data_IF_379332634173
#
_entry.id   IF_379332634173
#
_cell.length_a   1.000
_cell.length_b   1.000
_cell.length_c   1.000
_cell.angle_alpha   90.00
_cell.angle_beta   90.00
_cell.angle_gamma   90.00
#
_symmetry.space_group_name_H-M   'P 1'
#
loop_
_entity.id
_entity.type
_entity.pdbx_description
1 polymer ?
#
# COMPACT_ATOMS: atom_id res chain seq x y z
N UNK A 1 38.58 31.33 63.60
CA UNK A 1 37.89 31.80 62.26
C UNK A 1 38.15 30.69 61.30
N UNK A 2 37.60 29.51 61.32
CA UNK A 2 37.67 28.75 60.51
C UNK A 2 36.69 28.34 59.29
N UNK A 3 37.55 28.47 58.29
CA UNK A 3 36.91 28.17 56.78
C UNK A 3 36.05 26.53 56.82
N UNK A 4 35.22 26.54 55.95
CA UNK A 4 34.51 25.22 55.62
C UNK A 4 35.65 24.39 54.01
N UNK A 5 36.13 23.20 54.30
CA UNK A 5 36.43 22.27 53.36
C UNK A 5 35.57 22.02 52.62
N UNK A 6 35.56 22.16 51.20
CA UNK A 6 34.33 21.87 50.37
C UNK A 6 35.12 20.38 49.61
N UNK A 7 34.27 19.37 50.01
CA UNK A 7 34.69 17.70 49.72
C UNK A 7 33.80 17.73 48.38
N UNK A 8 34.50 17.26 47.24
CA UNK A 8 34.73 17.07 45.70
C UNK A 8 34.34 15.69 45.92
N UNK A 9 32.56 15.52 45.87
CA UNK A 9 32.08 14.33 45.87
C UNK A 9 32.99 13.39 44.68
N UNK A 10 33.30 12.99 44.23
CA UNK A 10 33.70 11.99 42.86
C UNK A 10 32.88 11.13 42.73
N UNK A 11 31.51 11.43 42.21
CA UNK A 11 30.29 9.93 41.82
C UNK A 11 31.41 9.29 41.33
N UNK A 12 31.89 7.97 41.13
CA UNK A 12 32.78 7.43 39.96
C UNK A 12 31.03 6.64 39.07
N UNK A 13 31.25 7.13 38.15
CA UNK A 13 30.12 6.30 36.66
C UNK A 13 30.73 5.17 36.59
N UNK A 14 30.12 4.08 37.34
CA UNK A 14 30.48 3.22 36.86
C UNK A 14 30.16 2.77 35.47
N UNK A 15 30.91 1.36 34.98
CA UNK A 15 30.66 1.31 33.58
C UNK A 15 28.79 0.88 33.01
N UNK A 16 28.64 1.75 32.35
CA UNK A 16 27.09 1.60 31.64
C UNK A 16 26.84 0.08 30.98
N UNK A 17 26.46 -0.39 32.01
CA UNK A 17 25.61 -1.63 30.95
C UNK A 17 25.28 -1.56 29.53
N UNK A 18 25.67 -2.60 28.64
CA UNK A 18 25.30 -2.54 27.43
C UNK A 18 23.92 -2.50 27.07
N UNK A 19 23.27 -1.42 25.93
CA UNK A 19 22.16 -1.42 26.04
C UNK A 19 21.71 -2.94 25.45
N UNK A 20 20.93 -3.27 25.98
CA UNK A 20 20.21 -5.05 25.24
C UNK A 20 19.37 -4.13 24.31
N UNK A 21 19.68 -4.75 23.06
CA UNK A 21 18.86 -3.93 21.88
C UNK A 21 17.56 -4.65 21.58
N UNK A 22 16.78 -4.26 22.63
CA UNK A 22 15.63 -4.95 22.79
C UNK A 22 14.92 -4.92 21.21
N UNK A 23 14.92 -6.03 20.37
CA UNK A 23 14.17 -6.37 19.35
C UNK A 23 12.58 -6.33 19.80
N UNK A 24 12.28 -5.37 19.18
CA UNK A 24 11.08 -3.82 18.64
C UNK A 24 9.92 -4.95 18.68
N UNK A 25 9.06 -5.80 19.52
CA UNK A 25 8.00 -6.67 18.71
C UNK A 25 7.12 -6.26 17.71
N UNK A 26 6.85 -5.04 17.11
CA UNK A 26 5.95 -4.28 16.44
C UNK A 26 6.34 -4.75 15.25
N UNK A 27 7.73 -4.79 14.67
CA UNK A 27 7.95 -4.95 13.53
C UNK A 27 7.95 -5.79 13.07
N UNK A 28 7.80 -7.16 13.74
CA UNK A 28 7.77 -8.43 13.27
C UNK A 28 6.37 -8.50 12.72
N UNK A 29 5.71 -8.05 13.59
CA UNK A 29 3.76 -8.02 13.07
C UNK A 29 3.52 -7.35 12.16
N UNK A 30 4.57 -6.30 11.16
CA UNK A 30 3.92 -5.27 10.16
C UNK A 30 4.31 -6.49 9.30
N UNK A 31 5.54 -7.29 9.98
CA UNK A 31 6.07 -8.16 8.23
C UNK A 31 5.27 -9.15 8.21
N UNK A 32 5.05 -9.70 9.37
CA UNK A 32 3.25 -10.93 9.04
C UNK A 32 2.09 -10.49 8.23
N UNK A 33 1.54 -9.05 8.44
CA UNK A 33 0.73 -8.58 7.71
C UNK A 33 1.17 -8.01 6.08
N UNK A 34 2.40 -7.63 6.39
CA UNK A 34 3.05 -7.66 4.71
C UNK A 34 2.87 -9.10 4.26
N UNK A 35 3.35 -10.07 4.43
CA UNK A 35 3.55 -11.16 4.37
C UNK A 35 2.18 -11.98 4.32
N UNK A 36 1.06 -11.72 4.78
CA UNK A 36 -0.56 -12.22 4.41
C UNK A 36 -0.74 -11.69 3.31
N UNK A 37 -0.46 -10.21 3.41
CA UNK A 37 -1.71 -9.24 2.15
C UNK A 37 -0.42 -9.74 1.16
N UNK A 38 0.66 -9.67 0.55
CA UNK A 38 1.37 -10.19 -0.56
C UNK A 38 0.62 -11.48 -0.77
N UNK A 39 0.92 -12.71 0.04
CA UNK A 39 0.54 -14.43 0.02
C UNK A 39 -1.45 -14.41 -0.45
N UNK A 40 -1.88 -13.33 0.17
CA UNK A 40 -3.40 -13.24 -0.56
C UNK A 40 -3.52 -12.98 -1.88
N UNK A 41 -2.53 -12.04 -2.05
CA UNK A 41 -2.58 -11.32 -3.56
C UNK A 41 -1.78 -12.81 -4.23
N UNK A 42 -0.86 -13.00 -4.08
CA UNK A 42 0.02 -14.25 -5.00
C UNK A 42 -1.40 -15.38 -5.15
N UNK A 43 -1.75 -16.23 -4.08
CA UNK A 43 -2.82 -16.67 -4.20
C UNK A 43 -4.16 -16.21 -4.95
N UNK A 44 -4.47 -15.15 -5.08
CA UNK A 44 -5.18 -14.49 -5.85
C UNK A 44 -4.87 -14.31 -7.36
N UNK A 45 -4.21 -14.41 -7.44
CA UNK A 45 -3.13 -13.80 -8.82
C UNK A 45 -3.27 -15.31 -9.60
N UNK A 46 -2.35 -16.23 -8.34
CA UNK A 46 -1.75 -17.56 -8.97
C UNK A 46 -3.39 -18.43 -9.08
N UNK A 47 -4.36 -18.82 -8.10
CA UNK A 47 -5.45 -19.09 -8.14
C UNK A 47 -6.67 -18.97 -9.70
N UNK A 48 -6.94 -17.76 -9.42
CA UNK A 48 -7.97 -16.78 -10.07
C UNK A 48 -7.60 -16.51 -11.23
N UNK A 49 -6.65 -15.58 -11.23
CA UNK A 49 -6.34 -15.10 -12.75
C UNK A 49 -5.77 -15.48 -13.56
N UNK A 50 -4.87 -16.47 -13.42
CA UNK A 50 -4.24 -17.20 -13.77
C UNK A 50 -4.24 -17.57 -15.40
N UNK A 51 -5.95 -18.17 -15.23
CA UNK A 51 -6.39 -18.74 -16.50
C UNK A 51 -7.28 -17.58 -17.03
N UNK A 52 -7.59 -16.68 -15.98
CA UNK A 52 -8.14 -15.12 -17.17
C UNK A 52 -7.10 -14.71 -18.47
N UNK A 53 -7.96 -14.83 -19.35
CA UNK A 53 -7.53 -14.11 -20.38
C UNK A 53 -8.27 -12.62 -20.34
N UNK A 54 -7.45 -11.44 -20.81
CA UNK A 54 -7.94 -9.93 -21.26
C UNK A 54 -9.67 -10.33 -21.92
N UNK A 55 -10.32 -9.63 -21.49
CA UNK A 55 -12.01 -9.73 -22.49
C UNK A 55 -11.82 -9.42 -23.83
N UNK A 56 -11.53 -10.54 -24.38
CA UNK A 56 -11.17 -10.34 -25.84
C UNK A 56 -11.99 -10.20 -26.39
N UNK A 57 -12.15 -8.92 -27.25
CA UNK A 57 -13.05 -8.31 -27.97
C UNK A 57 -12.96 -6.85 -28.22
N UNK A 58 -11.77 -5.72 -27.15
CA UNK A 58 -11.96 -4.10 -27.93
C UNK A 58 -10.93 -3.92 -28.73
N UNK A 59 -11.10 -3.02 -29.59
CA UNK A 59 -10.14 -2.58 -30.60
C UNK A 59 -9.29 -1.87 -29.78
N UNK A 60 -8.95 -1.62 -28.68
CA UNK A 60 -8.40 -0.74 -27.92
C UNK A 60 -8.07 -1.89 -26.64
N UNK A 61 -6.63 -1.76 -26.96
CA UNK A 61 -5.86 -2.39 -25.97
C UNK A 61 -4.70 -1.33 -25.69
N UNK A 62 -5.10 -1.40 -23.66
CA UNK A 62 -3.79 -0.68 -23.21
C UNK A 62 -2.53 -1.35 -22.60
N UNK A 63 -1.82 -1.32 -23.15
CA UNK A 63 -0.28 -2.29 -22.73
C UNK A 63 0.05 -2.22 -21.35
N UNK A 64 0.55 -3.00 -20.92
CA UNK A 64 1.25 -2.61 -19.18
C UNK A 64 2.11 -1.74 -19.03
N UNK A 65 2.90 -1.02 -20.02
CA UNK A 65 3.79 -0.25 -20.07
C UNK A 65 3.19 1.34 -19.80
N UNK A 66 2.23 1.03 -20.63
CA UNK A 66 0.96 2.96 -20.49
C UNK A 66 0.56 2.45 -19.06
N UNK A 67 0.20 1.40 -18.72
CA UNK A 67 -0.26 1.48 -16.64
C UNK A 67 0.49 1.58 -16.25
N UNK A 68 1.99 1.08 -16.17
CA UNK A 68 2.58 1.66 -15.70
C UNK A 68 3.33 3.52 -15.56
N UNK A 69 3.15 3.82 -16.91
CA UNK A 69 3.29 5.33 -16.51
C UNK A 69 2.21 6.04 -16.19
N UNK A 70 0.54 5.58 -16.40
CA UNK A 70 -0.60 5.96 -15.70
C UNK A 70 -0.21 5.94 -13.80
N UNK A 71 -0.22 5.01 -13.47
CA UNK A 71 0.43 4.53 -12.24
C UNK A 71 1.29 5.21 -11.46
N UNK A 72 2.74 5.19 -12.22
CA UNK A 72 3.55 6.68 -11.75
C UNK A 72 3.26 7.54 -11.86
N UNK A 73 2.84 8.04 -12.70
CA UNK A 73 2.29 9.05 -12.77
C UNK A 73 1.14 9.32 -11.53
N UNK A 74 0.41 8.80 -10.93
CA UNK A 74 -0.71 9.05 -10.25
C UNK A 74 0.25 8.91 -8.90
N UNK A 75 1.07 8.59 -9.10
CA UNK A 75 1.85 8.25 -6.98
C UNK A 75 2.34 9.40 -7.45
N UNK A 76 3.12 10.28 -8.12
CA UNK A 76 3.68 11.27 -8.22
C UNK A 76 2.89 12.23 -8.02
N UNK A 77 2.28 12.45 -8.82
CA UNK A 77 0.76 13.76 -9.09
C UNK A 77 0.32 13.70 -7.83
N UNK A 78 0.47 13.39 -6.41
CA UNK A 78 -0.75 13.87 -5.37
C UNK A 78 -1.20 15.05 -5.48
N UNK A 79 -1.83 15.42 -6.25
CA UNK A 79 -2.93 16.48 -5.97
C UNK A 79 -3.70 16.60 -4.88
N UNK A 80 -2.93 17.36 -3.77
CA UNK A 80 -3.69 17.25 -2.25
C UNK A 80 -5.44 17.91 -2.40
N UNK A 81 -5.74 17.61 -3.24
CA UNK A 81 -7.66 18.08 -3.35
C UNK A 81 -7.61 17.62 -1.79
N UNK A 82 -7.46 18.59 -0.95
CA UNK A 82 -8.08 18.72 0.56
C UNK A 82 -9.71 19.25 -0.41
N UNK A 83 -10.38 18.78 -0.50
CA UNK A 83 -11.85 19.44 -0.58
C UNK A 83 -12.52 19.63 0.81
N UNK A 84 -12.47 21.05 1.30
CA UNK A 84 -12.78 21.79 2.06
C UNK A 84 -13.93 20.97 3.19
N UNK A 85 -13.47 20.55 4.40
CA UNK A 85 -14.74 20.11 5.53
C UNK A 85 -14.90 18.71 5.52
N UNK A 86 -14.57 17.49 4.64
CA UNK A 86 -14.93 16.36 4.46
C UNK A 86 -13.99 15.23 3.68
N UNK A 87 -12.80 14.96 4.80
CA UNK A 87 -11.51 14.34 4.36
C UNK A 87 -12.01 12.69 3.22
N UNK A 88 -12.77 13.47 1.94
CA UNK A 88 -12.67 11.91 1.14
C UNK A 88 -11.70 11.84 -0.09
N UNK A 89 -10.71 11.27 0.54
CA UNK A 89 -9.02 11.26 -0.51
C UNK A 89 -9.68 10.14 -1.95
N UNK A 90 -9.45 11.01 -2.63
CA UNK A 90 -9.96 10.17 -4.10
C UNK A 90 -8.32 9.96 -4.65
N UNK A 91 -8.11 8.96 -5.04
CA UNK A 91 -7.09 8.22 -5.25
C UNK A 91 -6.88 8.34 -6.92
N UNK A 92 -5.78 9.28 -7.26
CA UNK A 92 -5.60 9.29 -8.68
C UNK A 92 -5.50 8.13 -9.50
N UNK A 93 -5.14 7.38 -8.92
CA UNK A 93 -4.35 5.24 -9.17
C UNK A 93 -5.74 4.84 -9.49
N UNK A 94 -7.02 5.30 -9.40
CA UNK A 94 -8.56 5.02 -9.64
C UNK A 94 -8.69 5.03 -11.23
N UNK A 95 -8.19 5.60 -11.76
CA UNK A 95 -7.98 6.27 -12.88
C UNK A 95 -7.25 5.37 -13.69
N UNK A 96 -6.17 4.70 -13.91
CA UNK A 96 -5.38 3.82 -13.92
C UNK A 96 -5.80 2.28 -14.17
N UNK A 97 -6.49 1.85 -12.68
CA UNK A 97 -6.97 0.73 -12.14
C UNK A 97 -8.33 0.63 -13.65
N UNK A 98 -9.24 1.51 -13.61
CA UNK A 98 -10.43 1.42 -14.33
C UNK A 98 -9.84 1.05 -15.88
N UNK A 99 -9.14 2.00 -16.56
CA UNK A 99 -8.60 1.87 -17.77
C UNK A 99 -8.22 -0.12 -17.61
N UNK A 100 -7.14 -0.35 -16.83
CA UNK A 100 -6.59 -1.65 -16.85
C UNK A 100 -7.60 -2.71 -16.73
N UNK A 101 -8.36 -2.61 -16.39
CA UNK A 101 -9.75 -3.54 -15.71
C UNK A 101 -10.84 -3.75 -17.42
N UNK A 102 -10.78 -2.68 -18.31
CA UNK A 102 -11.42 -2.72 -19.22
C UNK A 102 -10.77 -3.50 -20.65
N UNK A 103 -9.59 -2.49 -20.63
CA UNK A 103 -8.43 -2.41 -21.37
C UNK A 103 -7.55 -3.14 -21.91
N UNK A 104 -7.28 -3.80 -20.89
CA UNK A 104 -5.92 -4.78 -20.15
C UNK A 104 -5.85 -6.12 -20.15
N UNK A 105 -5.31 -7.09 -19.85
CA UNK A 105 -5.26 -8.20 -19.36
C UNK A 105 -4.84 -8.11 -17.39
N UNK A 106 -5.23 -9.03 -16.65
CA UNK A 106 -5.03 -8.92 -15.55
C UNK A 106 -4.12 -9.06 -15.23
N UNK A 107 -3.03 -9.62 -15.85
CA UNK A 107 -1.33 -9.60 -15.98
C UNK A 107 -0.65 -8.28 -16.44
N UNK A 108 -1.21 -7.86 -17.64
CA UNK A 108 -0.47 -6.54 -17.71
C UNK A 108 -1.43 -5.26 -16.94
N UNK A 109 -2.24 -5.60 -16.01
CA UNK A 109 -2.93 -4.20 -14.94
C UNK A 109 -2.26 -4.51 -14.02
N UNK A 110 -1.64 -6.05 -13.11
CA UNK A 110 -0.44 -6.19 -12.33
C UNK A 110 0.59 -5.71 -12.37
N UNK A 111 1.46 -5.77 -14.12
CA UNK A 111 2.32 -5.78 -14.34
C UNK A 111 2.66 -3.67 -14.42
N UNK A 112 1.83 -3.37 -14.69
CA UNK A 112 1.86 -1.86 -14.93
C UNK A 112 1.82 -1.51 -13.86
N UNK A 113 0.77 -1.33 -12.78
CA UNK A 113 1.09 -1.03 -11.61
C UNK A 113 2.26 -1.06 -10.76
N UNK A 114 2.35 -2.33 -10.79
CA UNK A 114 3.61 -2.92 -9.96
C UNK A 114 4.82 -2.08 -10.35
N UNK A 115 5.06 -1.99 -11.37
CA UNK A 115 6.29 -1.60 -11.66
C UNK A 115 5.80 0.76 -12.08
N UNK A 116 5.00 1.27 -12.43
CA UNK A 116 4.74 2.06 -12.16
C UNK A 116 4.87 2.70 -10.59
N UNK A 117 3.66 2.28 -10.04
CA UNK A 117 3.73 2.45 -8.14
C UNK A 117 5.11 2.37 -7.62
N UNK A 118 5.57 1.17 -8.13
CA UNK A 118 7.33 1.05 -7.29
C UNK A 118 8.50 1.55 -7.50
N UNK A 119 8.26 2.11 -8.75
CA UNK A 119 9.40 2.92 -9.61
C UNK A 119 8.82 4.57 -8.41
N UNK A 120 7.94 4.88 -9.11
CA UNK A 120 7.48 5.85 -7.72
C UNK A 120 7.69 5.57 -6.50
N UNK A 121 7.11 5.31 -6.37
CA UNK A 121 7.46 4.83 -4.43
C UNK A 121 8.67 5.03 -4.39
N UNK A 122 10.23 4.14 -4.88
CA UNK A 122 11.55 3.90 -4.65
C UNK A 122 12.18 4.66 -5.61
N UNK A 123 11.99 5.60 -6.30
CA UNK A 123 13.06 6.82 -6.94
C UNK A 123 12.59 7.86 -7.05
N UNK A 124 10.98 8.18 -6.93
CA UNK A 124 10.77 9.70 -6.77
C UNK A 124 10.93 9.93 -5.48
N UNK A 125 9.73 8.98 -4.67
CA UNK A 125 9.40 9.24 -2.89
C UNK A 125 10.39 8.62 -1.96
N UNK A 126 11.30 8.01 -2.57
CA UNK A 126 12.13 7.05 -1.52
C UNK A 126 12.10 6.35 -0.44
N UNK A 127 10.58 6.00 -0.78
CA UNK A 127 10.08 5.32 0.58
C UNK A 127 10.79 4.43 2.07
N UNK A 128 10.54 4.09 2.83
CA UNK A 128 11.52 3.11 3.89
C UNK A 128 11.34 1.74 3.33
N UNK A 129 11.97 1.10 3.80
CA UNK A 129 12.02 -0.58 3.14
C UNK A 129 10.65 -1.48 3.49
N UNK A 130 10.31 -0.71 4.73
CA UNK A 130 9.05 -1.56 5.45
C UNK A 130 7.92 -0.67 4.68
N UNK A 131 7.82 0.66 4.59
CA UNK A 131 6.62 1.40 3.80
C UNK A 131 6.36 1.20 2.27
N UNK A 132 7.39 0.93 1.74
CA UNK A 132 7.31 0.21 0.12
C UNK A 132 6.94 -0.87 0.32
N UNK A 133 7.21 -2.02 1.14
CA UNK A 133 6.57 -3.54 1.20
C UNK A 133 5.12 -3.33 1.87
N UNK A 134 4.68 -2.52 2.37
CA UNK A 134 3.45 -2.75 2.86
C UNK A 134 2.58 -1.83 1.38
N UNK A 135 2.80 -0.40 1.28
CA UNK A 135 2.28 -0.19 0.02
C UNK A 135 2.29 -1.21 -1.04
N UNK A 136 3.52 -2.00 -1.58
CA UNK A 136 3.58 -2.78 -2.40
C UNK A 136 2.46 -3.69 -2.63
N UNK A 137 2.61 -4.77 -1.26
CA UNK A 137 1.72 -5.50 -1.18
C UNK A 137 -0.29 -5.08 -1.12
N UNK A 138 -0.48 -4.14 -0.80
CA UNK A 138 -1.48 -3.56 -0.32
C UNK A 138 -2.16 -2.97 -1.57
N UNK A 139 -1.07 -2.57 -2.46
CA UNK A 139 -1.70 -2.45 -3.92
C UNK A 139 -1.90 -3.47 -4.80
N UNK A 140 -1.06 -4.62 -4.70
CA UNK A 140 -1.30 -5.77 -5.40
C UNK A 140 -2.63 -6.32 -4.90
N UNK A 141 -3.09 -6.69 -3.57
CA UNK A 141 -4.01 -6.99 -2.93
C UNK A 141 -4.90 -6.62 -3.54
N UNK A 142 -4.82 -4.65 -3.59
CA UNK A 142 -6.32 -4.11 -3.72
C UNK A 142 -6.74 -4.23 -5.72
N UNK A 143 -5.31 -4.65 -6.26
CA UNK A 143 -5.98 -4.56 -7.72
C UNK A 143 -6.27 -5.96 -8.29
N UNK A 144 -5.58 -7.05 -7.49
CA UNK A 144 -6.05 -8.26 -7.55
C UNK A 144 -7.88 -8.20 -7.58
N UNK A 145 -8.48 -7.97 -6.33
CA UNK A 145 -9.56 -7.95 -5.75
C UNK A 145 -10.72 -7.47 -6.59
N UNK A 146 -9.81 -5.91 -7.01
CA UNK A 146 -10.70 -5.70 -8.09
C UNK A 146 -10.47 -6.16 -9.38
N UNK A 147 -9.53 -6.90 -10.29
CA UNK A 147 -9.68 -7.71 -11.04
C UNK A 147 -10.58 -8.82 -10.76
N UNK A 148 -10.82 -9.46 -9.70
CA UNK A 148 -11.54 -10.79 -9.71
C UNK A 148 -12.85 -10.24 -9.81
N UNK A 149 -13.63 -9.65 -8.79
CA UNK A 149 -14.40 -8.66 -8.36
C UNK A 149 -14.87 -8.34 -10.47
N UNK A 150 -14.64 -7.76 -11.23
CA UNK A 150 -14.60 -7.41 -12.20
C UNK A 150 -15.10 -8.51 -13.10
N UNK A 151 -13.72 -9.51 -13.31
CA UNK A 151 -14.48 -10.42 -14.15
C UNK A 151 -15.55 -11.66 -13.84
N UNK A 152 -15.34 -11.62 -12.35
CA UNK A 152 -16.82 -12.50 -12.01
C UNK A 152 -17.82 -11.56 -12.19
N UNK A 153 -18.20 -10.56 -12.55
CA UNK A 153 -19.22 -9.86 -12.16
C UNK A 153 -19.66 -9.74 -13.65
N UNK A 154 -18.87 -9.51 -14.67
CA UNK A 154 -18.82 -9.11 -16.12
C UNK A 154 -18.91 -10.28 -16.73
N UNK A 155 -18.22 -11.53 -16.49
CA UNK A 155 -18.67 -12.87 -17.05
C UNK A 155 -18.40 -12.67 -18.98
N UNK A 156 -19.18 -13.47 -19.68
CA UNK A 156 -18.45 -13.72 -20.75
C UNK A 156 -19.34 -12.78 -21.77
N UNK A 157 -19.98 -11.69 -20.80
CA UNK A 157 -20.32 -10.53 -21.79
C UNK A 157 -19.58 -9.19 -21.93
N UNK A 158 -19.99 -8.18 -23.14
CA UNK A 158 -18.94 -7.58 -23.90
C UNK A 158 -19.24 -6.25 -22.28
N UNK A 159 -17.97 -5.92 -22.07
CA UNK A 159 -17.53 -5.55 -20.91
C UNK A 159 -18.17 -3.86 -20.76
N UNK A 160 -18.16 -2.70 -21.82
CA UNK A 160 -18.59 -1.58 -22.08
C UNK A 160 -19.96 -1.50 -22.16
N UNK A 161 -20.49 -1.59 -20.78
CA UNK A 161 -21.73 -1.43 -21.10
C UNK A 161 -22.17 -1.05 -19.16
N UNK A 162 -23.45 -1.12 -19.02
CA UNK A 162 -23.79 -0.95 -17.62
C UNK A 162 -23.43 -2.36 -16.57
N UNK A 163 -23.34 -3.51 -17.08
CA UNK A 163 -22.77 -4.25 -16.15
C UNK A 163 -20.94 -4.24 -15.91
N UNK A 164 -20.22 -4.03 -16.94
CA UNK A 164 -19.19 -3.50 -16.93
C UNK A 164 -18.82 -2.19 -15.56
N UNK A 165 -20.06 -0.93 -15.87
CA UNK A 165 -20.22 -0.01 -14.28
C UNK A 165 -20.09 -0.57 -13.03
N UNK A 166 -21.30 -1.48 -13.26
CA UNK A 166 -21.33 -2.44 -11.88
C UNK A 166 -20.03 -2.70 -11.41
N UNK A 167 -19.64 -3.53 -12.39
CA UNK A 167 -18.73 -4.37 -11.91
C UNK A 167 -17.05 -3.78 -11.50
N UNK A 168 -17.03 -2.87 -12.35
CA UNK A 168 -15.79 -1.77 -12.22
C UNK A 168 -15.91 -0.90 -10.75
N UNK A 169 -17.44 -0.27 -10.35
CA UNK A 169 -17.56 -0.12 -8.91
C UNK A 169 -17.56 -0.92 -7.94
N UNK A 170 -18.43 -1.58 -8.16
CA UNK A 170 -17.67 -3.01 -7.32
C UNK A 170 -16.55 -3.48 -6.45
N UNK A 171 -15.32 -3.50 -7.47
CA UNK A 171 -14.21 -3.90 -7.69
C UNK A 171 -13.46 -2.74 -6.70
N UNK A 172 -14.02 -1.48 -7.76
CA UNK A 172 -12.90 -0.21 -6.58
C UNK A 172 -13.58 -0.19 -5.22
N UNK A 173 -14.55 -0.22 -5.02
CA UNK A 173 -15.12 -0.23 -4.03
C UNK A 173 -14.76 -1.35 -2.97
N UNK A 174 -14.33 -2.34 -3.12
CA UNK A 174 -13.97 -3.68 -2.60
C UNK A 174 -12.18 -3.58 -2.56
N UNK A 175 -11.80 -2.76 -3.15
CA UNK A 175 -10.28 -2.76 -3.09
C UNK A 175 -10.35 -1.32 -2.01
N UNK A 176 -11.13 -0.56 -2.02
CA UNK A 176 -10.44 0.52 -1.23
C UNK A 176 -11.16 0.35 0.24
N UNK A 177 -12.40 -0.62 0.63
CA UNK A 177 -12.48 -1.54 1.61
C UNK A 177 -11.32 -1.61 2.33
N UNK A 178 -11.29 -2.98 1.36
CA UNK A 178 -9.89 -3.72 1.60
C UNK A 178 -8.77 -3.04 2.27
N UNK A 179 -8.24 -1.98 1.26
CA UNK A 179 -7.52 -0.98 1.91
C UNK A 179 -7.51 -0.73 3.17
N UNK A 180 -8.44 0.13 3.69
CA UNK A 180 -8.81 1.39 4.81
C UNK A 180 -8.99 0.12 5.52
N UNK A 181 -9.31 -1.69 5.52
CA UNK A 181 -9.08 -2.45 6.22
C UNK A 181 -7.67 -2.64 7.12
N UNK A 182 -6.67 -2.77 6.06
CA UNK A 182 -5.84 -3.14 5.92
C UNK A 182 -4.36 -1.64 6.64
N UNK A 183 -5.02 -0.67 6.31
CA UNK A 183 -4.36 0.36 6.55
C UNK A 183 -4.43 0.50 8.64
N UNK A 184 -6.31 0.45 8.34
CA UNK A 184 -6.41 0.17 9.99
C UNK A 184 -5.83 -0.76 10.82
N UNK A 185 -5.64 -2.36 9.99
CA UNK A 185 -5.17 -3.16 10.95
C UNK A 185 -3.32 -3.01 11.24
N UNK A 186 -2.84 -2.42 10.14
CA UNK A 186 -1.53 -1.63 10.32
C UNK A 186 -1.26 -0.76 11.69
N UNK A 187 -2.25 0.00 11.24
CA UNK A 187 -2.24 1.26 12.95
C UNK A 187 -2.50 0.45 14.16
N UNK A 188 -3.88 -0.59 14.36
CA UNK A 188 -3.59 -1.29 15.14
C UNK A 188 -2.67 -2.04 15.87
N UNK A 189 -1.25 -2.74 15.08
CA UNK A 189 -1.09 -3.26 15.30
C UNK A 189 0.44 -2.73 15.35
N UNK A 190 0.68 -1.68 15.01
CA UNK A 190 1.70 -0.37 15.70
C UNK A 190 1.35 0.13 17.09
N UNK A 191 0.58 0.27 17.19
CA UNK A 191 -0.37 1.01 18.45
C UNK A 191 0.09 0.19 19.69
N UNK A 192 0.89 -0.93 19.75
CA UNK A 192 1.20 -1.80 20.98
C UNK A 192 2.91 -1.50 21.19
N UNK A 193 3.42 -0.38 20.33
CA UNK A 193 4.69 -0.01 20.42
C UNK A 193 4.95 1.68 21.73
N UNK A 194 6.04 2.02 22.22
CA UNK A 194 6.51 3.14 23.08
C UNK A 194 6.20 4.54 22.42
N UNK A 195 5.17 5.41 22.83
CA UNK A 195 5.23 6.46 22.44
C UNK A 195 6.27 6.94 21.45
N UNK A 196 7.50 6.72 21.74
CA UNK A 196 8.18 7.67 20.83
C UNK A 196 8.69 7.07 19.34
N UNK A 197 8.05 5.61 19.57
CA UNK A 197 7.68 4.52 18.11
C UNK A 197 6.70 5.55 17.25
N UNK A 198 5.32 5.71 18.06
CA UNK A 198 4.03 5.38 17.32
C UNK A 198 4.20 7.12 16.57
N UNK A 199 5.36 8.37 17.13
CA UNK A 199 5.50 9.42 16.01
C UNK A 199 6.24 8.92 14.77
N UNK A 200 7.16 7.71 14.82
CA UNK A 200 7.93 7.26 13.24
C UNK A 200 6.76 6.25 12.90
N UNK A 201 6.27 4.96 13.79
CA UNK A 201 5.18 4.57 12.77
C UNK A 201 4.21 5.45 12.37
N UNK A 202 3.25 6.42 12.96
CA UNK A 202 1.96 7.43 12.21
C UNK A 202 3.34 8.27 11.37
N UNK A 203 4.34 8.55 10.85
CA UNK A 203 4.85 9.42 9.97
C UNK A 203 5.19 8.16 9.03
N UNK A 204 5.27 7.28 8.88
CA UNK A 204 5.58 6.18 7.86
C UNK A 204 4.10 5.64 7.14
N UNK A 205 2.78 5.77 8.04
CA UNK A 205 1.51 5.17 7.52
C UNK A 205 0.62 6.36 6.95
N UNK A 206 1.12 7.74 7.70
CA UNK A 206 -0.21 9.01 7.43
C UNK A 206 0.06 10.20 6.15
N UNK A 207 1.55 9.68 5.64
CA UNK A 207 2.09 10.59 4.38
C UNK A 207 1.55 9.35 3.03
N UNK A 208 0.62 9.72 2.32
CA UNK A 208 0.43 9.23 1.01
C UNK A 208 0.27 10.44 0.16
#
# INVERSE_FOLDING_TARGET
MNAPTFRTDTREHGPTPPAREARTPGTGRIWLLNAALAAAACLLVALVLKDMEGLGSTDIHVPWWALALLFGLAEVFVIHLQFRNDAHSFSLSEIPLVLGLFFSSPWELIAGQALGAGIALLLHRKQPPLKFAFNMSHFAVGTALAAVVFHAIVGDVYPIGPRGWIATLAGTLIASFGSALAIVGAIALSDGSRPDDFGRSLRMLVVV
#
